data_IF_606376812203
#
_entry.id   IF_606376812203
#
_cell.length_a   1.000
_cell.length_b   1.000
_cell.length_c   1.000
_cell.angle_alpha   90.00
_cell.angle_beta   90.00
_cell.angle_gamma   90.00
#
_symmetry.space_group_name_H-M   'P 1'
#
loop_
_entity.id
_entity.type
_entity.pdbx_description
1 polymer ?
#
# COMPACT_ATOMS: atom_id res chain seq x y z
N UNK A 1 -34.87 18.69 -7.60
CA UNK A 1 -34.05 18.81 -8.82
C UNK A 1 -33.20 17.85 -8.43
N UNK A 2 -32.70 16.50 -8.86
CA UNK A 2 -31.69 15.26 -8.53
C UNK A 2 -30.45 16.20 -9.64
N UNK A 3 -29.77 16.98 -9.03
CA UNK A 3 -28.39 16.48 -9.81
C UNK A 3 -27.57 15.70 -10.09
N UNK A 4 -27.53 15.46 -11.66
CA UNK A 4 -27.31 14.66 -12.33
C UNK A 4 -25.56 14.83 -11.83
N UNK A 5 -24.88 14.67 -10.76
CA UNK A 5 -23.33 14.48 -10.63
C UNK A 5 -22.42 12.95 -11.32
N UNK A 6 -23.61 12.06 -11.28
CA UNK A 6 -23.07 10.58 -12.32
C UNK A 6 -22.56 11.07 -13.85
N UNK A 7 -23.03 11.43 -14.81
CA UNK A 7 -22.95 11.95 -15.98
C UNK A 7 -21.74 12.67 -16.12
N UNK A 8 -21.27 13.69 -14.96
CA UNK A 8 -20.22 14.79 -15.13
C UNK A 8 -19.27 13.76 -14.47
N UNK A 9 -19.16 13.12 -13.50
CA UNK A 9 -17.96 12.69 -13.49
C UNK A 9 -17.70 11.46 -14.24
N UNK A 10 -18.87 10.18 -14.65
CA UNK A 10 -18.47 9.76 -16.07
C UNK A 10 -17.29 10.25 -16.85
N UNK A 11 -17.54 11.45 -17.47
CA UNK A 11 -16.46 12.28 -18.31
C UNK A 11 -15.77 12.92 -17.52
N UNK A 12 -15.36 13.06 -16.52
CA UNK A 12 -13.99 13.17 -15.84
C UNK A 12 -13.14 11.76 -16.12
N UNK A 13 -13.77 10.90 -15.19
CA UNK A 13 -12.93 9.61 -15.37
C UNK A 13 -12.46 9.22 -17.13
N UNK A 14 -13.36 9.71 -17.88
CA UNK A 14 -12.70 9.37 -19.68
C UNK A 14 -11.82 10.20 -19.77
N UNK A 15 -12.09 11.54 -19.59
CA UNK A 15 -10.72 12.14 -19.49
C UNK A 15 -9.75 11.98 -18.99
N UNK A 16 -9.76 11.82 -17.31
CA UNK A 16 -8.56 10.99 -16.66
C UNK A 16 -8.01 10.11 -17.37
N UNK A 17 -8.76 8.78 -17.76
CA UNK A 17 -8.20 7.25 -18.88
C UNK A 17 -7.54 7.83 -19.52
N UNK A 18 -8.11 8.66 -20.49
CA UNK A 18 -7.58 9.30 -21.64
C UNK A 18 -6.11 9.72 -21.65
N UNK A 19 -5.68 10.66 -20.32
CA UNK A 19 -4.58 11.20 -19.94
C UNK A 19 -3.72 10.21 -19.59
N UNK A 20 -4.19 9.01 -19.06
CA UNK A 20 -3.34 7.48 -19.22
C UNK A 20 -3.24 7.41 -17.36
N UNK A 21 -4.67 8.26 -17.01
CA UNK A 21 -4.96 8.00 -15.34
C UNK A 21 -5.62 6.39 -15.31
N UNK A 22 -5.05 5.15 -14.24
CA UNK A 22 -4.56 5.24 -13.74
C UNK A 22 -3.06 5.32 -12.88
N UNK A 23 -2.26 5.11 -14.58
CA UNK A 23 -1.29 5.07 -14.12
C UNK A 23 0.08 5.81 -13.99
N UNK A 24 -0.68 7.05 -14.74
CA UNK A 24 -0.27 8.47 -15.12
C UNK A 24 -0.76 8.91 -13.89
N UNK A 25 -0.29 9.95 -12.93
CA UNK A 25 -0.85 11.54 -12.37
C UNK A 25 -1.76 12.13 -13.53
N UNK A 26 -2.44 12.67 -13.60
CA UNK A 26 -3.46 13.60 -14.53
C UNK A 26 -3.69 15.09 -14.09
N UNK A 27 -3.40 16.14 -14.84
CA UNK A 27 -3.42 17.36 -14.59
C UNK A 27 -4.26 18.15 -15.35
N UNK A 28 -5.52 18.70 -14.47
CA UNK A 28 -6.66 19.52 -15.61
C UNK A 28 -6.39 21.20 -15.07
N UNK A 29 -6.48 21.91 -16.18
CA UNK A 29 -6.94 23.29 -15.43
C UNK A 29 -8.19 23.15 -14.33
N UNK A 30 -7.52 24.26 -13.37
CA UNK A 30 -8.88 24.11 -12.11
C UNK A 30 -9.67 25.07 -12.46
N UNK A 31 -9.70 25.88 -13.28
CA UNK A 31 -10.51 27.20 -14.08
C UNK A 31 -11.36 26.47 -14.83
N UNK A 32 -10.95 26.39 -15.66
CA UNK A 32 -11.75 25.35 -16.91
C UNK A 32 -12.32 24.51 -16.13
N UNK A 33 -12.09 23.59 -15.02
CA UNK A 33 -13.22 22.55 -14.52
C UNK A 33 -14.20 23.07 -13.93
N UNK A 34 -14.14 24.49 -12.98
CA UNK A 34 -14.94 25.26 -11.70
C UNK A 34 -16.61 25.87 -13.05
N UNK A 35 -15.90 26.02 -14.04
CA UNK A 35 -16.85 26.41 -14.82
C UNK A 35 -17.24 25.31 -15.26
N UNK A 36 -17.08 24.49 -16.36
CA UNK A 36 -17.82 23.47 -17.28
C UNK A 36 -18.82 22.85 -16.18
N UNK A 37 -18.22 22.76 -14.81
CA UNK A 37 -19.29 22.53 -13.66
C UNK A 37 -20.49 23.18 -13.29
N UNK A 38 -20.20 24.96 -13.15
CA UNK A 38 -21.28 25.97 -12.97
C UNK A 38 -21.80 26.36 -14.23
N UNK A 39 -21.40 25.97 -15.47
CA UNK A 39 -22.25 25.79 -16.59
C UNK A 39 -23.18 24.94 -16.31
N UNK A 40 -23.04 23.34 -15.61
CA UNK A 40 -24.30 22.18 -15.92
C UNK A 40 -24.58 22.75 -14.32
N UNK A 41 -24.73 23.83 -13.73
CA UNK A 41 -25.46 23.94 -11.91
C UNK A 41 -24.75 22.93 -11.36
N UNK A 42 -23.75 22.73 -11.46
CA UNK A 42 -22.85 21.39 -10.43
C UNK A 42 -22.10 22.19 -9.79
N UNK A 43 -21.74 21.71 -8.51
CA UNK A 43 -21.15 22.26 -7.21
C UNK A 43 -19.61 21.16 -7.76
N UNK A 44 -18.24 22.10 -8.33
CA UNK A 44 -17.28 21.05 -8.25
C UNK A 44 -16.71 20.42 -7.21
N UNK A 45 -16.77 21.14 -6.09
CA UNK A 45 -16.34 20.78 -4.70
C UNK A 45 -16.66 19.45 -3.93
N UNK A 46 -18.54 19.27 -4.57
CA UNK A 46 -19.83 18.33 -4.13
C UNK A 46 -18.18 16.89 -5.28
N UNK A 47 -18.70 17.44 -6.72
CA UNK A 47 -17.97 16.33 -7.77
C UNK A 47 -16.52 15.37 -6.93
N UNK A 48 -15.65 16.34 -6.32
CA UNK A 48 -14.32 15.73 -6.43
C UNK A 48 -14.39 15.43 -5.13
N UNK A 49 -15.43 15.53 -4.12
CA UNK A 49 -16.00 14.34 -2.61
C UNK A 49 -16.29 13.36 -3.25
N UNK A 50 -17.38 13.06 -4.48
CA UNK A 50 -17.81 12.06 -5.30
C UNK A 50 -16.64 10.63 -5.74
N UNK A 51 -15.86 12.21 -6.36
CA UNK A 51 -14.33 11.08 -7.00
C UNK A 51 -13.76 9.98 -6.19
N UNK A 52 -13.57 10.96 -4.96
CA UNK A 52 -12.59 10.34 -3.53
C UNK A 52 -13.91 9.32 -3.09
N UNK A 53 -14.57 9.61 -2.83
CA UNK A 53 -15.50 8.79 -2.10
C UNK A 53 -15.82 7.26 -3.00
N UNK A 54 -16.15 7.19 -4.27
CA UNK A 54 -16.88 6.37 -4.76
C UNK A 54 -15.49 5.92 -5.70
N UNK A 55 -14.95 6.32 -6.06
CA UNK A 55 -13.91 5.95 -6.85
C UNK A 55 -12.24 6.06 -6.42
N UNK A 56 -12.33 6.59 -5.43
CA UNK A 56 -10.60 6.37 -4.29
C UNK A 56 -9.84 7.29 -5.11
N UNK A 57 -10.46 8.91 -5.90
CA UNK A 57 -9.32 9.27 -6.66
C UNK A 57 -9.21 10.39 -5.55
N UNK A 58 -7.98 10.82 -5.19
CA UNK A 58 -7.56 11.93 -4.48
C UNK A 58 -7.26 12.97 -5.12
N UNK A 59 -6.98 14.40 -4.89
CA UNK A 59 -7.33 15.48 -5.69
C UNK A 59 -6.36 16.72 -4.91
N UNK A 60 -5.21 17.31 -5.71
CA UNK A 60 -4.57 18.28 -4.82
C UNK A 60 -4.66 19.50 -5.90
N UNK A 61 -5.27 20.72 -5.41
CA UNK A 61 -5.78 22.08 -6.03
C UNK A 61 -4.37 22.39 -6.00
N UNK A 62 -3.75 23.31 -6.71
CA UNK A 62 -3.12 24.49 -6.58
C UNK A 62 -3.19 25.54 -7.49
N UNK A 63 -3.20 26.95 -7.89
CA UNK A 63 -3.33 28.06 -8.23
C UNK A 63 -4.33 27.99 -9.29
N UNK A 64 -3.52 27.31 -10.15
CA UNK A 64 -3.70 27.09 -11.64
C UNK A 64 -4.26 25.83 -12.43
N UNK A 65 -4.06 24.51 -11.74
CA UNK A 65 -4.26 23.08 -11.66
C UNK A 65 -4.68 22.57 -10.52
N UNK A 66 -5.90 21.45 -10.88
CA UNK A 66 -5.90 20.29 -10.49
C UNK A 66 -4.96 19.03 -10.69
N UNK A 67 -4.31 18.31 -10.07
CA UNK A 67 -3.80 17.25 -10.17
C UNK A 67 -4.24 16.16 -9.36
N UNK A 68 -4.90 15.26 -10.11
CA UNK A 68 -5.62 13.93 -9.67
C UNK A 68 -4.90 12.88 -9.97
N UNK A 69 -5.13 12.06 -8.84
CA UNK A 69 -3.79 10.60 -8.34
C UNK A 69 -4.98 9.74 -7.60
N UNK A 70 -4.55 8.41 -7.47
CA UNK A 70 -5.09 7.49 -6.72
C UNK A 70 -4.73 7.45 -5.43
N UNK A 71 -5.42 7.24 -4.87
CA UNK A 71 -5.01 7.55 -3.37
C UNK A 71 -4.62 5.96 -3.15
N UNK A 72 -3.52 6.30 -2.89
CA UNK A 72 -2.61 5.26 -1.90
C UNK A 72 -3.89 4.09 -1.22
N UNK A 73 -4.60 2.82 -1.51
CA UNK A 73 -5.32 2.47 -0.89
C UNK A 73 -5.01 2.32 0.37
N UNK A 74 -5.55 2.84 1.79
CA UNK A 74 -4.97 2.76 3.06
C UNK A 74 -5.41 1.20 3.17
N UNK A 75 -4.48 0.67 2.87
CA UNK A 75 -3.62 -0.40 3.48
C UNK A 75 -3.84 -0.49 4.82
N UNK A 76 -4.18 -1.16 5.86
CA UNK A 76 -4.15 -0.42 7.15
C UNK A 76 -3.15 -0.05 7.86
N UNK A 77 -3.27 1.02 8.54
CA UNK A 77 -2.21 2.06 9.22
C UNK A 77 -0.95 1.24 9.71
N UNK A 78 0.00 1.53 9.17
CA UNK A 78 1.49 1.42 10.60
C UNK A 78 1.83 0.09 10.23
N UNK A 79 2.29 -0.11 9.29
CA UNK A 79 3.61 -1.35 9.99
C UNK A 79 4.90 -0.10 10.39
N UNK A 80 4.82 0.16 11.00
CA UNK A 80 6.33 0.92 11.69
C UNK A 80 7.14 -0.57 12.27
N UNK A 81 8.00 -0.40 11.64
CA UNK A 81 9.14 -1.23 11.86
C UNK A 81 9.99 -0.68 13.03
N UNK A 82 9.87 0.82 13.76
CA UNK A 82 10.11 0.87 14.80
C UNK A 82 9.23 1.15 15.90
N UNK A 83 8.18 0.72 16.06
CA UNK A 83 7.01 0.29 17.08
C UNK A 83 6.97 -1.34 17.10
N UNK A 84 7.72 -1.84 16.34
CA UNK A 84 8.01 -3.53 16.63
C UNK A 84 8.43 -3.86 18.40
N UNK A 85 7.76 -3.63 18.79
CA UNK A 85 8.12 -3.99 20.13
C UNK A 85 8.20 -5.36 19.95
N UNK A 86 9.16 -5.67 20.50
CA UNK A 86 9.60 -7.00 21.12
C UNK A 86 8.91 -7.66 22.08
N UNK A 87 8.39 -6.76 23.29
CA UNK A 87 7.59 -7.85 23.36
C UNK A 87 6.28 -8.14 23.11
N UNK A 88 5.57 -7.31 21.84
CA UNK A 88 4.23 -8.34 21.39
C UNK A 88 5.16 -8.92 20.49
N UNK A 89 6.55 -9.60 20.28
CA UNK A 89 6.89 -10.49 19.11
C UNK A 89 7.04 -11.42 20.39
N UNK A 90 7.11 -11.35 21.62
CA UNK A 90 7.47 -12.68 22.89
C UNK A 90 5.86 -13.16 22.74
N UNK A 91 5.17 -12.22 22.97
CA UNK A 91 3.56 -12.21 23.10
C UNK A 91 2.96 -13.35 21.57
N UNK A 92 3.27 -12.46 20.80
CA UNK A 92 2.66 -13.43 19.10
C UNK A 92 3.37 -14.69 19.30
N UNK A 93 4.66 -14.92 19.72
CA UNK A 93 5.84 -16.30 19.70
C UNK A 93 4.86 -17.46 20.60
N UNK A 94 4.57 -16.93 22.01
CA UNK A 94 4.01 -17.67 22.94
C UNK A 94 2.55 -17.76 22.46
N UNK A 95 1.72 -17.06 21.99
CA UNK A 95 0.40 -17.40 21.05
C UNK A 95 0.76 -18.47 19.94
N UNK A 96 1.56 -17.94 18.96
CA UNK A 96 2.32 -18.65 17.90
C UNK A 96 2.24 -20.25 18.55
N UNK A 97 2.87 -20.84 19.63
CA UNK A 97 3.39 -21.95 20.10
C UNK A 97 2.58 -22.50 20.73
N UNK A 98 1.12 -22.14 20.73
CA UNK A 98 -0.26 -22.76 20.87
C UNK A 98 -1.46 -23.54 19.71
N UNK A 99 -0.84 -22.54 18.50
CA UNK A 99 -1.43 -22.59 17.24
C UNK A 99 -0.73 -23.35 16.29
N UNK A 100 -0.59 -24.17 16.58
CA UNK A 100 0.35 -25.51 15.53
C UNK A 100 -0.23 -25.68 14.21
N UNK A 101 -0.35 -24.26 13.19
CA UNK A 101 -0.70 -24.20 12.00
C UNK A 101 -0.42 -22.55 11.36
N UNK A 102 -0.23 -21.94 11.96
CA UNK A 102 0.00 -20.14 11.63
C UNK A 102 0.88 -20.08 10.76
N UNK A 103 1.97 -21.23 11.48
CA UNK A 103 3.52 -21.39 10.86
C UNK A 103 3.86 -21.35 9.46
N UNK A 104 2.79 -22.22 8.90
CA UNK A 104 3.17 -23.15 7.74
C UNK A 104 3.05 -21.63 6.68
N UNK A 105 1.54 -20.79 7.03
CA UNK A 105 1.23 -20.25 5.93
C UNK A 105 2.11 -18.52 6.10
N UNK A 106 2.49 -18.46 7.46
CA UNK A 106 3.69 -17.28 7.43
C UNK A 106 4.98 -17.88 6.94
N UNK A 107 5.51 -19.14 6.88
CA UNK A 107 6.74 -19.53 6.26
C UNK A 107 7.09 -18.86 4.61
N UNK A 108 5.18 -19.91 3.80
CA UNK A 108 4.94 -19.54 2.33
C UNK A 108 4.84 -18.22 1.84
N UNK A 109 4.88 -17.26 2.89
CA UNK A 109 4.52 -15.76 2.50
C UNK A 109 6.03 -15.31 2.51
N UNK A 110 6.92 -15.66 4.00
CA UNK A 110 8.14 -15.39 4.43
C UNK A 110 8.95 -15.74 2.88
N UNK A 111 8.97 -17.06 2.37
CA UNK A 111 9.40 -17.33 1.31
C UNK A 111 9.04 -16.65 -0.16
N UNK A 112 7.86 -16.49 -0.44
CA UNK A 112 7.24 -15.54 -1.30
C UNK A 112 8.11 -13.99 -1.21
N UNK A 113 8.23 -13.34 -0.07
CA UNK A 113 8.97 -12.10 0.30
C UNK A 113 10.29 -12.32 -0.85
N UNK A 114 10.69 -13.37 0.22
CA UNK A 114 12.26 -13.43 -0.16
C UNK A 114 12.61 -13.68 -1.50
N UNK A 115 11.98 -14.39 -2.42
CA UNK A 115 11.52 -14.77 -3.90
C UNK A 115 11.61 -13.48 -4.69
N UNK A 116 10.93 -12.52 -4.32
CA UNK A 116 10.63 -11.74 -4.52
C UNK A 116 11.63 -10.44 -4.49
N UNK A 117 12.96 -10.39 -3.31
CA UNK A 117 13.73 -9.83 -3.58
C UNK A 117 14.85 -10.01 -4.43
N UNK A 118 15.20 -8.63 -4.58
CA UNK A 118 16.27 -8.85 -5.38
C UNK A 118 17.81 -9.00 -4.50
N UNK A 119 18.80 -9.41 -5.39
CA UNK A 119 19.57 -10.47 -5.29
C UNK A 119 20.46 -9.25 -4.01
N UNK A 120 20.73 -8.06 -4.74
CA UNK A 120 21.63 -6.33 -3.62
C UNK A 120 20.91 -6.58 -2.48
N UNK A 121 19.68 -7.12 -2.04
CA UNK A 121 18.87 -6.74 -0.82
C UNK A 121 18.90 -7.89 0.10
N UNK A 122 19.20 -9.30 -0.86
CA UNK A 122 19.51 -10.56 0.22
C UNK A 122 21.03 -10.45 0.26
N UNK A 123 21.87 -10.05 -0.33
CA UNK A 123 23.17 -9.67 -0.06
C UNK A 123 23.34 -8.64 1.00
N UNK A 124 23.06 -7.72 0.97
CA UNK A 124 22.81 -6.58 2.10
C UNK A 124 22.49 -7.34 3.55
N UNK A 125 20.95 -8.29 3.54
CA UNK A 125 20.95 -8.81 4.52
C UNK A 125 21.95 -9.84 4.86
N UNK A 126 22.74 -11.06 4.02
CA UNK A 126 23.63 -11.84 4.48
C UNK A 126 24.88 -10.75 5.16
N UNK A 127 25.31 -9.53 4.34
CA UNK A 127 26.42 -9.32 4.92
C UNK A 127 26.00 -8.30 6.74
N UNK A 128 24.98 -8.30 6.61
CA UNK A 128 24.45 -8.12 8.02
C UNK A 128 24.26 -9.04 9.01
N UNK A 129 23.82 -10.30 8.25
CA UNK A 129 24.04 -11.73 9.88
C UNK A 129 25.25 -12.24 9.43
N UNK A 130 26.46 -11.44 8.25
CA UNK A 130 28.03 -11.93 8.40
C UNK A 130 28.69 -11.07 9.74
N UNK A 131 28.07 -9.50 9.80
CA UNK A 131 28.13 -8.47 10.88
C UNK A 131 27.76 -9.04 12.04
N UNK A 132 26.79 -9.88 12.26
CA UNK A 132 25.98 -10.39 13.40
C UNK A 132 27.54 -10.69 14.75
N UNK A 133 27.61 -10.61 16.26
CA UNK A 133 27.70 -11.71 17.05
C UNK A 133 27.40 -13.20 16.75
N UNK A 134 28.86 -14.07 16.52
CA UNK A 134 28.71 -15.62 16.49
C UNK A 134 27.58 -16.37 17.21
N UNK A 135 27.20 -15.67 18.09
CA UNK A 135 26.10 -16.62 18.95
C UNK A 135 24.47 -16.33 18.53
N UNK A 136 24.29 -15.15 18.42
CA UNK A 136 23.23 -14.52 17.86
C UNK A 136 23.01 -15.21 16.38
N UNK A 137 24.02 -15.41 15.44
CA UNK A 137 24.10 -16.09 13.86
C UNK A 137 23.47 -17.11 14.35
N UNK A 138 24.32 -18.30 15.13
CA UNK A 138 24.16 -19.69 15.70
C UNK A 138 22.90 -19.94 15.81
N UNK A 139 22.29 -19.12 16.91
CA UNK A 139 20.80 -19.91 17.10
C UNK A 139 19.97 -19.63 16.09
N UNK A 140 20.18 -18.18 15.65
CA UNK A 140 18.89 -18.48 14.10
C UNK A 140 19.39 -19.29 13.34
N UNK A 141 20.84 -19.75 12.99
CA UNK A 141 20.90 -21.04 11.86
C UNK A 141 20.44 -22.22 12.40
N UNK A 142 20.60 -22.39 13.74
CA UNK A 142 20.03 -23.51 14.50
C UNK A 142 18.34 -23.27 14.57
N UNK A 143 17.58 -22.31 14.56
CA UNK A 143 16.48 -22.01 14.62
C UNK A 143 16.13 -22.41 13.21
N UNK A 144 16.71 -21.68 12.51
CA UNK A 144 16.68 -21.73 10.64
C UNK A 144 16.48 -23.40 10.30
N UNK A 145 17.38 -23.90 11.19
CA UNK A 145 17.79 -25.58 10.51
C UNK A 145 16.38 -26.54 11.14
N UNK A 146 16.36 -26.12 12.38
CA UNK A 146 15.08 -26.68 13.08
C UNK A 146 13.63 -26.82 12.27
N UNK A 147 13.58 -25.69 11.38
CA UNK A 147 12.36 -24.83 10.63
C UNK A 147 12.58 -25.95 8.95
N UNK A 148 14.03 -26.15 8.89
CA UNK A 148 13.75 -26.85 7.87
C UNK A 148 14.02 -28.44 7.95
N UNK A 149 14.12 -28.85 8.95
CA UNK A 149 14.06 -30.48 9.66
C UNK A 149 12.79 -30.64 9.50
N UNK A 150 11.68 -30.28 8.88
CA UNK A 150 10.43 -31.27 9.33
C UNK A 150 10.76 -32.17 8.90
N UNK A 151 9.93 -33.67 9.41
CA UNK A 151 10.49 -34.73 9.14
C UNK A 151 9.21 -35.30 8.16
N UNK A 152 9.57 -35.82 6.56
CA UNK A 152 8.53 -36.33 6.13
C UNK A 152 8.27 -37.51 7.10
#
# INVERSE_FOLDING_TARGET
MEQNYGEFIVKILETLQKNGFPDNQVTLPLEKMYEIAYQRGLNFNKVLEFLKEREGIEHQKTDEKILFFKAPQAQPENFDLNQFDMSKMDEMMKQAEGMGGAMGNLFAQAKGILDKMSPDQVQNMMKMLENMPSEQKEELMRKAQDFTKTPQ
#
